data_IF_281101847473
#
_entry.id   IF_281101847473
#
_cell.length_a   1.000
_cell.length_b   1.000
_cell.length_c   1.000
_cell.angle_alpha   90.00
_cell.angle_beta   90.00
_cell.angle_gamma   90.00
#
_symmetry.space_group_name_H-M   'P 1'
#
loop_
_entity.id
_entity.type
_entity.pdbx_description
1 polymer ?
#
# COMPACT_ATOMS: atom_id res chain seq x y z
N UNK A 1 3.43 12.19 -13.14
CA UNK A 1 4.89 11.34 -13.23
C UNK A 1 4.71 10.52 -14.79
N UNK A 2 5.92 10.60 -16.00
CA UNK A 2 5.89 9.92 -16.63
C UNK A 2 6.21 8.34 -15.93
N UNK A 3 5.39 7.25 -16.71
CA UNK A 3 5.41 6.13 -15.50
C UNK A 3 6.79 5.36 -15.41
N UNK A 4 7.60 5.58 -16.20
CA UNK A 4 9.10 4.99 -16.34
C UNK A 4 9.62 5.80 -14.77
N UNK A 5 9.77 6.98 -14.36
CA UNK A 5 10.68 7.75 -13.81
C UNK A 5 9.75 6.87 -12.42
N UNK A 6 8.53 6.90 -11.98
CA UNK A 6 7.61 6.25 -11.05
C UNK A 6 8.20 4.33 -10.78
N UNK A 7 8.16 3.85 -12.03
CA UNK A 7 8.39 2.36 -11.87
C UNK A 7 10.04 2.53 -11.45
N UNK A 8 11.46 3.29 -12.04
CA UNK A 8 12.67 3.65 -11.53
C UNK A 8 12.61 3.62 -10.16
N UNK A 9 12.10 4.96 -9.49
CA UNK A 9 11.84 4.83 -8.09
C UNK A 9 11.71 3.07 -7.24
N UNK A 10 10.37 2.63 -7.74
CA UNK A 10 9.72 1.71 -7.21
C UNK A 10 10.72 0.49 -7.35
N UNK A 11 11.35 0.64 -8.09
CA UNK A 11 12.58 -0.23 -8.09
C UNK A 11 14.11 -0.16 -7.37
N UNK A 12 14.38 0.81 -6.97
CA UNK A 12 15.32 1.39 -6.19
C UNK A 12 14.70 1.30 -4.91
N UNK A 13 14.00 1.63 -4.47
CA UNK A 13 13.75 1.47 -3.43
C UNK A 13 13.03 -0.15 -2.97
N UNK A 14 12.71 -0.67 -3.95
CA UNK A 14 12.51 -2.53 -3.60
C UNK A 14 14.42 -3.18 -3.19
N UNK A 15 14.75 -2.99 -4.26
CA UNK A 15 16.27 -3.21 -4.29
C UNK A 15 16.50 -3.18 -2.81
N UNK A 16 16.37 -1.55 -1.98
CA UNK A 16 17.21 -1.35 -0.83
C UNK A 16 16.45 -1.97 0.13
N UNK A 17 15.13 -2.27 0.04
CA UNK A 17 14.58 -2.87 1.28
C UNK A 17 14.84 -4.42 1.32
N UNK A 18 15.04 -5.19 -0.07
CA UNK A 18 15.38 -6.54 0.07
C UNK A 18 17.03 -6.69 0.19
N UNK A 19 17.41 -5.80 -0.09
CA UNK A 19 19.08 -6.04 0.36
C UNK A 19 19.48 -5.98 2.78
N UNK A 20 18.35 -5.02 2.87
CA UNK A 20 18.09 -4.61 3.89
C UNK A 20 17.46 -5.93 4.95
N UNK A 21 16.49 -6.59 4.29
CA UNK A 21 15.66 -7.52 4.74
C UNK A 21 16.44 -8.94 4.80
N UNK A 22 17.64 -9.16 3.84
CA UNK A 22 18.63 -9.59 3.63
C UNK A 22 19.78 -10.14 4.51
N UNK A 23 20.29 -8.49 4.50
CA UNK A 23 21.26 -8.70 5.60
C UNK A 23 21.12 -8.31 6.44
N UNK A 24 19.92 -7.55 7.25
CA UNK A 24 19.60 -7.63 8.42
C UNK A 24 19.19 -8.74 9.03
N UNK A 25 18.31 -10.12 8.57
CA UNK A 25 18.18 -11.44 9.39
C UNK A 25 19.72 -11.99 9.06
N UNK A 26 20.87 -11.63 8.30
CA UNK A 26 22.03 -12.80 8.18
C UNK A 26 22.98 -11.88 9.31
N UNK A 27 23.18 -10.78 9.70
CA UNK A 27 23.99 -10.39 10.65
C UNK A 27 23.24 -10.77 12.07
N UNK A 28 21.76 -11.23 12.10
CA UNK A 28 20.98 -10.77 13.62
C UNK A 28 20.80 -12.70 13.66
N UNK A 29 21.16 -13.66 12.45
CA UNK A 29 20.67 -15.14 12.42
C UNK A 29 21.45 -15.77 13.73
N UNK A 30 22.24 -15.71 14.19
CA UNK A 30 23.17 -16.54 15.11
C UNK A 30 21.70 -16.27 16.74
N UNK A 31 21.83 -14.62 16.91
CA UNK A 31 21.12 -14.31 18.20
C UNK A 31 19.27 -14.76 17.67
N UNK A 32 18.71 -14.25 16.78
CA UNK A 32 17.43 -14.55 16.53
C UNK A 32 17.10 -16.46 16.50
N UNK A 33 17.76 -17.12 16.18
CA UNK A 33 17.44 -18.20 16.42
C UNK A 33 18.13 -19.07 18.16
N UNK A 34 18.93 -18.29 18.73
CA UNK A 34 18.89 -18.16 19.95
C UNK A 34 17.69 -17.87 20.89
N UNK A 35 17.31 -16.48 20.85
CA UNK A 35 15.86 -15.74 21.33
C UNK A 35 14.81 -16.67 21.05
N UNK A 36 14.92 -16.71 19.69
CA UNK A 36 13.37 -17.19 19.26
C UNK A 36 13.45 -19.23 20.31
N UNK A 37 13.88 -19.64 20.45
CA UNK A 37 14.39 -20.64 21.35
C UNK A 37 14.06 -20.58 22.50
N UNK A 38 13.76 -19.71 23.42
CA UNK A 38 14.01 -18.72 24.50
C UNK A 38 12.62 -17.99 24.49
N UNK A 39 11.73 -18.25 24.52
CA UNK A 39 10.76 -16.92 24.87
C UNK A 39 10.24 -17.03 26.59
N UNK A 40 10.09 -15.63 26.79
CA UNK A 40 10.20 -15.45 28.21
C UNK A 40 8.92 -14.93 28.62
N UNK A 41 7.79 -15.62 28.82
CA UNK A 41 6.77 -14.68 29.22
C UNK A 41 6.72 -13.93 30.39
N UNK A 42 7.47 -13.90 31.06
CA UNK A 42 7.39 -13.42 32.85
C UNK A 42 8.50 -12.61 32.73
N UNK A 43 9.05 -11.92 31.76
CA UNK A 43 10.23 -10.60 31.67
C UNK A 43 9.73 -9.71 31.84
N UNK A 44 10.22 -8.62 31.99
CA UNK A 44 10.11 -6.88 32.16
C UNK A 44 9.66 -6.80 30.80
N UNK A 45 8.65 -5.45 31.23
CA UNK A 45 7.79 -5.23 29.84
C UNK A 45 8.38 -5.02 28.72
N UNK A 46 9.56 -4.67 29.07
CA UNK A 46 10.69 -3.72 27.98
C UNK A 46 10.90 -5.35 26.73
N UNK A 47 11.10 -6.09 27.67
CA UNK A 47 12.27 -7.23 27.29
C UNK A 47 10.65 -8.22 26.54
N UNK A 48 9.79 -8.19 26.91
CA UNK A 48 8.82 -9.38 26.85
C UNK A 48 8.15 -8.53 24.94
N UNK A 49 8.19 -7.09 25.04
CA UNK A 49 7.86 -6.57 23.98
C UNK A 49 8.72 -6.19 22.45
N UNK A 50 9.99 -6.49 23.14
CA UNK A 50 11.29 -7.30 22.53
C UNK A 50 10.88 -9.05 21.85
N UNK A 51 10.47 -9.98 22.60
CA UNK A 51 10.62 -10.87 22.20
C UNK A 51 8.99 -10.86 21.37
N UNK A 52 7.99 -10.37 22.03
CA UNK A 52 7.09 -10.48 20.70
C UNK A 52 7.00 -9.64 19.35
N UNK A 53 8.07 -8.90 19.04
CA UNK A 53 8.81 -8.28 18.40
C UNK A 53 9.64 -9.29 17.60
N UNK A 54 10.10 -9.78 18.01
CA UNK A 54 10.59 -10.99 17.22
C UNK A 54 10.15 -12.12 16.74
N UNK A 55 9.05 -12.12 17.34
CA UNK A 55 8.08 -13.23 16.59
C UNK A 55 7.24 -12.99 15.88
N UNK A 56 6.49 -11.86 15.40
CA UNK A 56 6.10 -10.98 14.64
C UNK A 56 6.59 -10.67 13.53
N UNK A 57 8.20 -10.54 13.69
CA UNK A 57 9.07 -10.14 12.51
C UNK A 57 9.53 -11.69 11.91
N UNK A 58 9.75 -12.77 12.71
CA UNK A 58 9.63 -14.21 12.29
C UNK A 58 8.58 -14.75 11.34
N UNK A 59 7.20 -14.05 11.62
CA UNK A 59 6.12 -14.54 11.09
C UNK A 59 6.15 -13.78 9.95
N UNK A 60 6.31 -12.76 9.58
CA UNK A 60 5.99 -11.81 8.50
C UNK A 60 6.99 -11.67 7.20
N UNK A 61 8.62 -12.00 8.20
CA UNK A 61 9.51 -11.38 7.11
C UNK A 61 9.60 -12.46 5.95
N UNK A 62 9.03 -13.63 5.88
CA UNK A 62 9.08 -14.40 4.35
C UNK A 62 7.98 -14.01 3.50
N UNK A 63 6.74 -13.46 3.98
CA UNK A 63 5.99 -12.71 3.03
C UNK A 63 6.93 -10.88 2.45
N UNK A 64 7.15 -10.48 3.66
CA UNK A 64 8.37 -9.00 3.40
C UNK A 64 9.08 -9.87 2.21
N UNK A 65 10.40 -10.11 2.11
CA UNK A 65 11.00 -11.04 1.29
C UNK A 65 10.57 -11.45 0.01
N UNK A 66 9.01 -12.56 -0.01
CA UNK A 66 8.51 -12.72 -0.94
C UNK A 66 8.24 -11.18 -1.95
N UNK A 67 7.74 -10.49 -1.59
CA UNK A 67 7.22 -9.11 -1.64
C UNK A 67 8.20 -8.39 -2.26
N UNK A 68 9.29 -8.04 -1.56
CA UNK A 68 10.75 -7.19 -1.88
C UNK A 68 11.22 -7.59 -3.33
N UNK A 69 11.04 -8.92 -3.25
CA UNK A 69 11.70 -9.46 -4.67
C UNK A 69 11.12 -9.89 -5.77
N UNK A 70 9.94 -9.90 -5.69
CA UNK A 70 9.17 -9.76 -6.48
C UNK A 70 8.88 -8.49 -7.42
N UNK A 71 8.78 -7.66 -6.26
CA UNK A 71 8.61 -6.31 -6.86
C UNK A 71 9.95 -5.80 -7.50
N UNK A 72 10.98 -6.18 -7.65
CA UNK A 72 11.71 -5.83 -8.17
C UNK A 72 11.72 -6.39 -9.44
N UNK A 73 11.58 -8.03 -9.62
CA UNK A 73 11.47 -8.23 -10.81
C UNK A 73 10.14 -7.48 -12.10
N UNK A 74 9.01 -7.58 -11.25
CA UNK A 74 8.12 -6.39 -12.26
C UNK A 74 8.60 -5.30 -12.44
N UNK A 75 9.23 -4.80 -11.76
CA UNK A 75 9.54 -3.15 -11.72
C UNK A 75 10.89 -3.07 -13.61
N UNK A 76 11.20 -4.35 -13.03
CA UNK A 76 12.66 -4.51 -13.90
C UNK A 76 12.00 -4.57 -15.15
N UNK A 77 10.74 -5.32 -15.36
CA UNK A 77 9.89 -5.78 -16.83
C UNK A 77 9.24 -4.62 -17.42
N UNK A 78 8.67 -4.09 -16.11
CA UNK A 78 7.80 -2.40 -16.64
C UNK A 78 8.91 -1.47 -17.37
N UNK A 79 10.43 -1.21 -16.81
CA UNK A 79 11.18 -0.64 -17.46
C UNK A 79 11.96 -1.28 -18.73
N UNK A 80 12.19 -2.42 -18.63
CA UNK A 80 12.40 -3.08 -19.74
C UNK A 80 11.51 -2.89 -21.16
N UNK A 81 10.04 -2.85 -21.10
CA UNK A 81 9.23 -2.81 -21.99
C UNK A 81 9.15 -0.85 -22.14
N UNK A 82 9.63 -0.33 -21.96
CA UNK A 82 10.13 0.97 -21.90
C UNK A 82 11.11 1.35 -22.59
N UNK A 83 12.19 0.47 -22.61
CA UNK A 83 13.37 0.64 -23.83
C UNK A 83 13.40 -0.23 -25.01
N UNK A 84 12.40 -1.29 -24.56
CA UNK A 84 11.83 -2.20 -26.05
C UNK A 84 11.14 -1.40 -26.86
N UNK A 85 11.69 -1.26 -28.36
CA UNK A 85 10.76 -0.26 -29.36
C UNK A 85 9.27 -1.15 -29.28
N UNK A 86 8.64 -0.12 -28.75
CA UNK A 86 6.95 -0.51 -28.91
C UNK A 86 6.81 -0.93 -30.59
N UNK A 87 6.37 -2.00 -30.80
CA UNK A 87 6.24 -2.08 -32.56
C UNK A 87 5.45 -0.94 -32.89
N UNK A 88 5.48 0.04 -34.09
CA UNK A 88 4.81 0.99 -34.61
C UNK A 88 3.22 0.62 -34.43
N UNK A 89 2.66 0.88 -33.16
CA UNK A 89 0.92 1.37 -33.38
C UNK A 89 0.67 0.95 -34.22
N UNK A 90 0.07 0.13 -35.56
CA UNK A 90 -0.56 0.49 -36.44
C UNK A 90 -2.00 0.62 -35.78
N UNK A 91 -2.52 1.99 -36.06
CA UNK A 91 -3.50 2.56 -35.71
C UNK A 91 -4.39 2.66 -36.82
N UNK A 92 -5.14 1.02 -36.55
CA UNK A 92 -6.40 0.65 -37.63
C UNK A 92 -7.38 1.45 -36.18
N UNK A 93 -8.08 2.06 -37.28
CA UNK A 93 -9.37 2.94 -37.09
C UNK A 93 -10.14 2.48 -36.25
N UNK A 94 -10.46 2.73 -34.98
CA UNK A 94 -11.09 2.37 -34.18
C UNK A 94 -12.44 1.73 -34.81
N UNK A 95 -12.64 0.65 -35.13
CA UNK A 95 -13.47 -0.01 -35.76
C UNK A 95 -14.99 0.37 -34.76
N UNK A 96 -15.94 1.36 -34.63
CA UNK A 96 -17.23 1.74 -34.48
C UNK A 96 -17.47 0.28 -33.74
N UNK A 97 -17.81 0.68 -32.41
CA UNK A 97 -18.52 -0.24 -31.45
C UNK A 97 -19.89 -0.56 -31.55
N UNK A 98 -20.31 -1.70 -32.20
CA UNK A 98 -21.85 -1.99 -32.29
C UNK A 98 -22.15 -2.65 -31.20
N UNK A 99 -23.28 -2.61 -30.19
CA UNK A 99 -23.85 -2.72 -29.11
C UNK A 99 -24.11 -4.46 -29.68
N UNK A 100 -24.23 -4.88 -30.92
CA UNK A 100 -24.73 -6.10 -30.82
C UNK A 100 -22.86 -7.06 -30.76
N UNK A 101 -22.04 -6.40 -30.84
CA UNK A 101 -20.46 -7.33 -30.95
C UNK A 101 -20.59 -7.71 -29.12
N UNK A 102 -20.89 -6.91 -28.41
CA UNK A 102 -20.87 -7.32 -26.75
C UNK A 102 -22.09 -8.93 -26.59
N UNK A 103 -23.18 -8.96 -27.41
CA UNK A 103 -23.52 -9.81 -26.44
C UNK A 103 -23.44 -11.08 -27.49
N UNK A 104 -22.58 -10.85 -28.44
CA UNK A 104 -21.96 -11.47 -29.26
C UNK A 104 -20.72 -12.58 -28.65
N UNK A 105 -20.18 -11.25 -28.30
CA UNK A 105 -18.71 -11.92 -27.39
C UNK A 105 -19.07 -12.70 -26.02
N UNK A 106 -20.51 -11.95 -24.97
CA UNK A 106 -21.16 -12.84 -24.23
C UNK A 106 -21.36 -14.49 -24.56
N UNK A 107 -22.24 -14.64 -25.93
CA UNK A 107 -22.54 -15.77 -26.09
C UNK A 107 -21.68 -16.91 -26.84
N UNK A 108 -20.19 -16.20 -27.26
CA UNK A 108 -19.19 -16.86 -27.53
C UNK A 108 -18.42 -17.42 -26.21
N UNK A 109 -18.21 -16.29 -25.22
CA UNK A 109 -17.43 -16.49 -23.96
C UNK A 109 -18.31 -17.90 -23.02
N UNK A 110 -19.64 -17.76 -23.23
CA UNK A 110 -20.37 -18.32 -21.95
C UNK A 110 -20.64 -20.18 -23.16
N UNK A 111 -20.62 -20.02 -24.30
CA UNK A 111 -20.30 -21.16 -24.88
C UNK A 111 -19.00 -21.82 -24.97
N UNK A 112 -17.54 -21.32 -24.76
CA UNK A 112 -16.73 -21.78 -24.61
C UNK A 112 -16.00 -22.20 -23.39
N UNK A 113 -16.55 -21.14 -22.07
CA UNK A 113 -16.23 -21.50 -21.12
C UNK A 113 -17.20 -21.82 -20.39
N UNK A 114 -18.52 -21.95 -20.38
CA UNK A 114 -19.40 -22.36 -19.33
C UNK A 114 -20.24 -21.43 -18.76
N UNK A 115 -19.59 -21.08 -17.19
CA UNK A 115 -20.41 -20.01 -16.36
C UNK A 115 -18.99 -18.75 -16.60
N UNK A 116 -19.61 -18.02 -17.05
CA UNK A 116 -18.98 -16.61 -17.20
C UNK A 116 -18.54 -15.34 -16.06
N UNK A 117 -19.20 -15.97 -15.09
CA UNK A 117 -19.35 -14.87 -13.61
C UNK A 117 -17.62 -14.46 -13.84
N UNK A 118 -17.81 -13.58 -12.81
CA UNK A 118 -16.28 -12.61 -12.94
C UNK A 118 -15.37 -12.09 -14.31
N UNK A 119 -16.15 -12.26 -15.25
CA UNK A 119 -15.94 -11.96 -16.77
C UNK A 119 -16.04 -10.66 -16.93
N UNK A 120 -14.94 -10.20 -17.47
CA UNK A 120 -15.40 -8.54 -17.91
C UNK A 120 -14.80 -8.37 -19.21
N UNK A 121 -15.48 -7.21 -19.66
CA UNK A 121 -14.91 -6.59 -21.45
C UNK A 121 -13.69 -5.47 -20.79
N UNK A 122 -12.61 -5.49 -21.54
CA UNK A 122 -11.61 -4.85 -21.57
C UNK A 122 -11.27 -4.13 -22.91
N UNK A 123 -11.59 -2.57 -22.87
CA UNK A 123 -11.77 -1.88 -24.07
C UNK A 123 -9.99 -1.50 -24.15
N UNK A 124 -9.65 -1.88 -25.18
CA UNK A 124 -8.24 -1.56 -26.10
C UNK A 124 -8.30 -0.96 -27.40
N UNK A 125 -6.54 -0.36 -27.61
CA UNK A 125 -7.26 0.29 -28.89
C UNK A 125 -7.28 -0.50 -29.55
N UNK A 126 -7.27 -1.47 -30.06
CA UNK A 126 -7.23 -2.62 -30.54
C UNK A 126 -8.61 -3.10 -31.31
N UNK A 127 -9.77 -2.80 -30.08
CA UNK A 127 -11.25 -3.29 -29.80
C UNK A 127 -11.42 -3.59 -28.15
N UNK A 128 -12.34 -4.47 -28.01
CA UNK A 128 -13.21 -4.91 -27.30
C UNK A 128 -12.53 -6.63 -27.34
N UNK A 129 -12.06 -6.58 -26.08
CA UNK A 129 -11.45 -8.41 -25.39
C UNK A 129 -12.84 -8.15 -24.09
N UNK A 130 -13.48 -9.96 -24.48
CA UNK A 130 -14.10 -10.36 -23.37
C UNK A 130 -12.73 -11.26 -22.72
N UNK A 131 -12.97 -11.06 -21.23
CA UNK A 131 -11.49 -11.66 -20.71
C UNK A 131 -12.89 -12.72 -19.37
N UNK A 132 -11.64 -13.84 -19.69
CA UNK A 132 -12.43 -14.74 -18.75
C UNK A 132 -11.99 -14.43 -17.34
N UNK A 133 -13.09 -14.28 -15.97
CA UNK A 133 -12.98 -14.22 -14.69
C UNK A 133 -12.28 -15.84 -14.69
N UNK A 134 -11.00 -15.43 -13.46
CA UNK A 134 -10.31 -16.36 -12.92
C UNK A 134 -9.78 -15.88 -11.76
N UNK A 135 -9.58 -16.16 -10.51
CA UNK A 135 -9.22 -16.02 -9.42
C UNK A 135 -8.65 -17.35 -9.00
N UNK A 136 -8.42 -18.38 -9.54
CA UNK A 136 -8.05 -19.67 -8.92
C UNK A 136 -6.32 -20.07 -9.67
N UNK A 137 -6.10 -20.25 -10.61
CA UNK A 137 -5.33 -19.89 -11.31
C UNK A 137 -4.31 -18.92 -10.78
N UNK A 138 -2.59 -19.61 -11.17
CA UNK A 138 -1.37 -18.81 -10.45
C UNK A 138 -0.77 -18.21 -11.72
N UNK A 139 -1.38 -18.76 -12.95
CA UNK A 139 -0.51 -17.91 -13.99
C UNK A 139 -1.30 -16.60 -14.10
N UNK A 140 -1.40 -15.23 -14.16
CA UNK A 140 -2.23 -14.42 -14.80
C UNK A 140 -2.01 -14.12 -16.06
N UNK A 141 -2.71 -15.17 -17.00
CA UNK A 141 -3.00 -15.23 -18.07
C UNK A 141 -3.87 -15.54 -18.66
N UNK A 142 -5.20 -14.76 -18.50
CA UNK A 142 -6.56 -15.18 -19.04
C UNK A 142 -7.21 -15.20 -20.56
N UNK A 143 -7.68 -16.54 -20.56
CA UNK A 143 -8.30 -16.44 -22.06
C UNK A 143 -9.24 -15.04 -22.36
N UNK A 144 -8.81 -15.21 -23.64
CA UNK A 144 -9.73 -13.60 -23.86
C UNK A 144 -10.36 -14.25 -24.96
N UNK A 145 -11.30 -13.82 -25.56
CA UNK A 145 -12.01 -13.37 -26.90
C UNK A 145 -12.00 -12.36 -27.51
N UNK A 146 -11.31 -11.66 -28.52
CA UNK A 146 -11.72 -10.47 -28.98
C UNK A 146 -12.61 -10.41 -30.36
N UNK A 147 -13.00 -9.03 -30.37
CA UNK A 147 -14.05 -8.63 -31.22
C UNK A 147 -13.53 -9.34 -32.45
N UNK A 148 -12.15 -9.57 -32.62
CA UNK A 148 -11.58 -9.20 -34.27
C UNK A 148 -11.43 -11.39 -34.55
N UNK A 149 -12.17 -11.69 -33.34
CA UNK A 149 -12.16 -13.51 -33.84
C UNK A 149 -11.13 -14.39 -33.55
N UNK A 150 -10.09 -13.70 -32.49
CA UNK A 150 -9.17 -14.16 -32.06
C UNK A 150 -9.25 -14.40 -30.74
N UNK A 151 -9.00 -15.89 -30.44
CA UNK A 151 -9.41 -16.39 -29.23
C UNK A 151 -7.52 -16.81 -28.57
N UNK A 152 -7.73 -16.73 -27.34
CA UNK A 152 -6.34 -17.03 -26.31
C UNK A 152 -6.57 -18.92 -26.10
N UNK A 153 -5.82 -19.82 -26.04
CA UNK A 153 -6.19 -20.60 -25.51
C UNK A 153 -6.51 -21.16 -24.21
N UNK A 154 -7.56 -22.11 -24.12
CA UNK A 154 -7.98 -22.04 -22.37
C UNK A 154 -6.92 -22.81 -21.63
N UNK A 155 -5.76 -23.46 -21.70
CA UNK A 155 -4.95 -23.47 -20.80
C UNK A 155 -3.40 -23.15 -21.42
N UNK A 156 -2.58 -22.41 -21.02
CA UNK A 156 -1.44 -21.62 -20.82
C UNK A 156 -0.69 -22.14 -19.44
N UNK A 157 0.26 -22.90 -20.03
CA UNK A 157 1.55 -22.88 -19.20
C UNK A 157 1.73 -21.53 -18.86
N UNK A 158 2.49 -20.92 -17.35
CA UNK A 158 3.14 -19.69 -16.81
C UNK A 158 4.43 -19.43 -18.23
N UNK A 159 3.72 -18.60 -19.24
CA UNK A 159 4.36 -18.19 -20.45
C UNK A 159 5.72 -17.68 -20.69
N UNK A 160 5.90 -17.17 -19.30
CA UNK A 160 7.40 -16.24 -18.66
C UNK A 160 7.29 -15.91 -17.03
N UNK A 161 8.32 -15.75 -16.79
CA UNK A 161 8.80 -15.55 -15.70
C UNK A 161 8.05 -14.89 -14.61
N UNK A 162 7.76 -13.35 -15.63
CA UNK A 162 7.04 -12.13 -15.08
C UNK A 162 5.08 -12.62 -15.20
N UNK A 163 4.88 -13.65 -15.61
CA UNK A 163 3.41 -13.71 -15.32
C UNK A 163 3.49 -15.25 -13.45
N UNK A 164 4.52 -15.45 -13.11
CA UNK A 164 4.92 -16.48 -12.69
C UNK A 164 5.32 -15.16 -11.14
N UNK A 165 6.27 -14.58 -11.40
CA UNK A 165 6.09 -13.43 -10.59
C UNK A 165 4.67 -12.41 -9.79
N UNK A 166 4.10 -12.18 -10.94
CA UNK A 166 3.30 -11.58 -10.68
C UNK A 166 2.03 -11.98 -10.34
N UNK A 167 1.90 -13.46 -10.39
CA UNK A 167 1.31 -14.65 -9.77
C UNK A 167 1.73 -14.94 -7.96
N UNK A 168 2.86 -14.57 -7.93
CA UNK A 168 3.54 -14.98 -6.85
C UNK A 168 2.88 -13.02 -5.84
N UNK A 169 3.20 -11.97 -6.32
CA UNK A 169 3.26 -10.73 -6.24
C UNK A 169 1.95 -10.37 -5.37
N UNK A 170 0.79 -10.74 -6.62
CA UNK A 170 -0.82 -10.52 -6.33
C UNK A 170 -1.56 -11.44 -5.48
N UNK A 171 -0.66 -12.41 -5.17
CA UNK A 171 -1.24 -13.45 -4.70
C UNK A 171 -2.79 -13.72 -5.45
N UNK A 172 -2.30 -14.37 -6.88
CA UNK A 172 -3.99 -14.72 -8.41
C UNK A 172 -4.68 -15.48 -7.76
N UNK A 173 -3.80 -16.66 -7.45
CA UNK A 173 -4.40 -17.66 -7.67
C UNK A 173 -5.50 -18.10 -5.46
N UNK A 174 -4.65 -17.19 -4.83
CA UNK A 174 -5.55 -17.49 -3.46
C UNK A 174 -6.45 -17.17 -3.16
N UNK A 175 -7.41 -18.37 -2.18
CA UNK A 175 -8.66 -17.49 -1.42
C UNK A 175 -8.29 -16.61 -1.15
N UNK A 176 -10.03 -16.15 -0.58
CA UNK A 176 -10.21 -14.99 0.42
C UNK A 176 -9.34 -15.06 1.42
N UNK A 177 -9.02 -17.03 2.18
CA UNK A 177 -8.37 -17.08 3.55
C UNK A 177 -7.15 -16.72 3.04
N UNK A 178 -6.66 -17.05 2.84
CA UNK A 178 -4.97 -16.86 2.05
C UNK A 178 -4.13 -15.51 1.77
N UNK A 179 -5.26 -14.54 1.10
CA UNK A 179 -5.96 -13.10 0.86
C UNK A 179 -5.59 -12.15 2.61
N UNK A 180 -6.32 -13.12 3.59
CA UNK A 180 -6.90 -12.40 4.64
C UNK A 180 -5.45 -12.72 5.66
N UNK A 181 -4.76 -13.59 4.98
CA UNK A 181 -3.79 -13.71 5.87
C UNK A 181 -2.38 -13.14 5.75
N UNK A 182 -2.25 -13.27 3.95
CA UNK A 182 -1.08 -12.26 3.59
C UNK A 182 -1.65 -10.22 3.88
N UNK A 183 -2.68 -10.26 4.29
CA UNK A 183 -2.71 -8.77 4.30
C UNK A 183 -2.66 -8.73 6.08
N UNK A 184 -3.10 -9.60 6.76
CA UNK A 184 -2.40 -9.34 8.40
C UNK A 184 -1.48 -9.58 8.34
N UNK A 185 -0.44 -10.35 7.58
CA UNK A 185 1.00 -10.08 7.67
C UNK A 185 1.59 -9.23 7.08
N UNK A 186 1.20 -8.18 5.80
CA UNK A 186 1.37 -6.87 5.83
C UNK A 186 1.09 -5.95 7.13
N UNK A 187 -0.01 -6.13 7.08
CA UNK A 187 -0.12 -4.93 8.79
C UNK A 187 0.86 -5.66 9.98
N UNK A 188 1.13 -6.50 9.93
CA UNK A 188 2.17 -7.27 10.59
C UNK A 188 3.27 -6.65 10.64
N UNK A 189 4.18 -6.91 9.23
CA UNK A 189 5.18 -5.90 8.96
C UNK A 189 5.14 -4.48 9.17
N UNK A 190 4.19 -4.02 8.25
CA UNK A 190 4.32 -2.08 8.71
C UNK A 190 4.27 -1.82 10.39
N UNK A 191 3.58 -2.58 10.72
CA UNK A 191 3.94 -2.26 12.49
C UNK A 191 5.19 -2.41 12.92
N UNK A 192 5.94 -3.71 12.53
CA UNK A 192 7.29 -3.80 12.80
C UNK A 192 8.32 -3.10 11.92
N UNK A 193 7.91 -2.48 10.68
CA UNK A 193 8.63 -1.48 9.97
C UNK A 193 8.72 0.17 11.08
N UNK A 194 7.39 0.21 11.17
CA UNK A 194 7.03 1.52 12.08
C UNK A 194 7.89 1.29 13.22
N UNK A 195 7.40 0.55 14.12
CA UNK A 195 8.07 0.34 15.78
C UNK A 195 9.36 0.20 15.70
N UNK A 196 10.22 -0.35 15.19
CA UNK A 196 11.73 -0.40 14.68
C UNK A 196 12.32 1.06 14.56
N UNK A 197 11.45 1.54 13.16
CA UNK A 197 11.91 2.79 13.08
C UNK A 197 11.53 3.76 14.37
N UNK A 198 10.86 3.76 14.76
CA UNK A 198 10.81 4.49 16.43
C UNK A 198 11.58 4.14 17.38
N UNK A 199 11.97 3.03 17.68
CA UNK A 199 12.92 2.44 18.48
C UNK A 199 14.42 3.09 18.09
N UNK A 200 14.66 3.29 17.22
CA UNK A 200 15.99 3.24 16.28
C UNK A 200 16.15 4.99 16.89
N UNK A 201 15.12 5.67 16.59
CA UNK A 201 15.36 7.33 16.40
C UNK A 201 15.03 7.58 17.81
N UNK A 202 14.12 6.93 18.82
CA UNK A 202 14.45 7.18 19.95
C UNK A 202 16.13 7.35 21.38
N UNK A 203 16.70 5.57 20.32
CA UNK A 203 17.89 5.26 20.64
C UNK A 203 19.03 6.31 20.48
N UNK A 204 19.06 6.75 18.92
CA UNK A 204 20.05 8.14 19.08
C UNK A 204 20.08 9.19 18.89
N UNK A 205 18.65 9.78 19.77
CA UNK A 205 18.13 10.69 20.27
C UNK A 205 18.59 10.76 21.77
N UNK A 206 18.79 9.82 22.46
CA UNK A 206 19.57 9.52 23.63
C UNK A 206 20.80 9.43 23.84
N UNK A 207 21.34 8.62 22.94
CA UNK A 207 22.59 8.62 22.40
C UNK A 207 23.06 10.00 22.27
N UNK A 208 22.59 10.82 21.50
CA UNK A 208 22.97 12.50 21.69
C UNK A 208 23.29 12.99 22.54
N UNK A 209 23.00 12.44 24.19
CA UNK A 209 22.78 13.24 25.30
C UNK A 209 24.32 12.78 25.89
N UNK A 210 24.66 11.64 25.79
CA UNK A 210 26.08 11.08 26.06
C UNK A 210 26.99 11.65 25.18
N UNK A 211 27.88 12.46 25.72
CA UNK A 211 28.72 13.11 25.10
C UNK A 211 29.46 12.75 23.83
N UNK A 212 30.07 11.66 24.33
CA UNK A 212 31.07 10.76 23.92
C UNK A 212 31.49 10.29 22.20
N UNK A 213 30.04 10.25 21.28
CA UNK A 213 30.05 9.71 20.43
C UNK A 213 30.15 10.88 19.26
N UNK A 214 30.86 11.05 18.07
CA UNK A 214 30.33 11.46 17.10
C UNK A 214 29.55 11.03 16.02
N UNK A 215 28.53 11.05 15.41
CA UNK A 215 27.47 9.92 14.81
C UNK A 215 27.98 9.88 13.62
N UNK A 216 27.80 8.58 13.34
CA UNK A 216 28.11 8.04 11.93
C UNK A 216 27.85 8.74 10.35
N UNK A 217 26.67 9.65 10.75
CA UNK A 217 25.66 9.92 9.24
C UNK A 217 25.55 11.12 10.21
N UNK A 218 25.77 12.77 9.54
CA UNK A 218 25.38 14.00 9.82
C UNK A 218 23.90 14.06 9.49
N UNK A 219 22.79 13.78 9.53
CA UNK A 219 21.31 13.14 9.92
C UNK A 219 21.00 13.56 11.07
N UNK A 220 20.44 14.92 11.13
CA UNK A 220 20.05 15.86 12.35
C UNK A 220 18.72 15.03 12.69
N UNK A 221 18.35 15.00 14.46
CA UNK A 221 16.97 14.07 15.10
C UNK A 221 16.22 14.56 14.21
N UNK A 222 16.19 15.75 13.94
CA UNK A 222 15.09 16.73 13.11
C UNK A 222 14.39 15.97 11.80
N UNK A 223 15.78 15.37 11.05
CA UNK A 223 15.62 14.19 9.68
C UNK A 223 14.87 13.32 10.35
N UNK A 224 15.01 12.63 10.90
CA UNK A 224 14.94 11.64 11.38
C UNK A 224 13.11 11.62 11.76
N UNK A 225 12.54 12.65 12.75
CA UNK A 225 11.55 12.62 13.41
C UNK A 225 10.39 13.49 12.21
N UNK A 226 11.20 13.83 11.14
CA UNK A 226 10.40 13.93 9.71
C UNK A 226 9.85 13.08 8.79
N UNK A 227 11.00 12.17 8.65
CA UNK A 227 10.88 11.67 8.03
C UNK A 227 9.90 10.25 8.81
N UNK A 228 10.12 9.88 10.20
CA UNK A 228 9.28 8.62 10.45
C UNK A 228 8.05 9.53 10.39
N UNK A 229 7.84 11.28 11.01
CA UNK A 229 6.21 11.42 10.96
C UNK A 229 5.95 11.52 9.44
N UNK A 230 6.24 12.28 8.48
CA UNK A 230 5.80 11.54 7.55
C UNK A 230 5.53 10.13 6.33
N UNK A 231 6.38 8.99 7.07
CA UNK A 231 5.86 7.77 6.63
C UNK A 231 4.91 7.68 7.24
N UNK A 232 5.01 7.40 8.68
CA UNK A 232 4.33 6.94 9.42
C UNK A 232 2.51 7.42 9.74
N UNK A 233 3.14 8.81 9.78
CA UNK A 233 1.22 9.36 9.81
C UNK A 233 1.17 10.06 8.31
N UNK A 234 1.74 10.52 7.63
CA UNK A 234 1.63 11.13 6.26
C UNK A 234 1.04 10.29 5.09
N UNK A 235 1.61 9.20 5.15
CA UNK A 235 1.12 8.39 4.43
C UNK A 235 -0.65 7.09 4.46
N UNK A 236 -0.80 7.31 5.57
CA UNK A 236 -2.11 7.13 6.01
C UNK A 236 -3.04 8.37 5.82
N UNK A 237 -2.82 9.77 6.10
CA UNK A 237 -3.37 11.00 5.89
C UNK A 237 -3.31 10.66 3.81
N UNK A 238 -2.02 10.74 3.16
CA UNK A 238 -2.08 10.61 1.91
C UNK A 238 -3.25 9.86 1.26
N UNK A 239 -3.31 8.36 1.49
CA UNK A 239 -4.62 7.24 1.64
C UNK A 239 -5.78 7.43 1.56
N UNK A 240 -5.84 8.03 2.90
CA UNK A 240 -7.39 9.01 2.97
C UNK A 240 -7.56 10.33 2.37
N UNK A 241 -6.94 10.80 1.93
CA UNK A 241 -6.82 12.27 0.72
C UNK A 241 -7.30 11.82 -0.56
N UNK A 242 -6.63 11.02 -0.68
CA UNK A 242 -6.81 9.98 -2.29
C UNK A 242 -8.25 9.61 -2.36
N UNK A 243 -8.70 8.80 -1.01
CA UNK A 243 -9.97 8.63 -0.54
C UNK A 243 -11.10 9.71 -0.62
N UNK A 244 -10.65 10.91 -0.50
CA UNK A 244 -11.71 12.13 -0.36
C UNK A 244 -11.54 12.47 -2.11
N UNK A 245 -10.71 12.53 -2.43
CA UNK A 245 -10.24 12.76 -4.19
C UNK A 245 -11.13 12.27 -4.92
N UNK A 246 -11.39 10.72 -4.68
CA UNK A 246 -12.58 10.36 -5.50
C UNK A 246 -14.17 10.13 -5.03
N UNK A 247 -14.09 10.98 -4.19
CA UNK A 247 -15.63 11.68 -3.66
C UNK A 247 -15.94 12.84 -4.62
N UNK A 248 -15.13 13.73 -4.67
CA UNK A 248 -15.07 15.01 -5.31
C UNK A 248 -14.32 15.23 -6.34
N UNK A 249 -15.14 16.48 -7.57
CA UNK A 249 -15.44 16.13 -8.66
C UNK A 249 -13.38 16.97 -9.08
N UNK A 250 -13.33 16.18 -10.08
CA UNK A 250 -12.35 16.70 -10.35
C UNK A 250 -12.13 18.23 -11.17
N UNK A 251 -10.75 19.18 -10.75
CA UNK A 251 -10.86 20.22 -11.58
C UNK A 251 -11.07 20.19 -12.78
N UNK A 252 -12.04 21.41 -13.98
CA UNK A 252 -12.08 21.15 -15.39
C UNK A 252 -11.11 21.14 -15.90
N UNK A 253 -9.99 21.04 -15.73
CA UNK A 253 -8.72 21.25 -16.77
C UNK A 253 -7.74 19.89 -16.28
N UNK A 254 -8.43 19.17 -15.53
CA UNK A 254 -7.51 17.48 -14.95
C UNK A 254 -8.50 16.77 -15.63
N UNK A 255 -7.91 15.60 -15.64
CA UNK A 255 -8.49 14.14 -16.35
C UNK A 255 -8.57 13.74 -14.74
N UNK A 256 -9.45 12.70 -14.26
CA UNK A 256 -9.37 12.19 -12.87
C UNK A 256 -8.20 11.59 -12.28
N UNK A 257 -7.78 10.53 -12.99
CA UNK A 257 -6.94 10.24 -12.74
C UNK A 257 -5.77 11.19 -12.08
N UNK A 258 -5.06 12.17 -13.03
CA UNK A 258 -4.18 13.11 -12.42
C UNK A 258 -4.53 13.83 -11.34
N UNK A 259 -5.51 13.87 -11.04
CA UNK A 259 -6.30 14.64 -9.84
C UNK A 259 -5.93 13.92 -8.71
N UNK A 260 -6.02 12.08 -8.52
CA UNK A 260 -5.71 11.47 -7.56
C UNK A 260 -4.31 11.47 -7.36
N UNK A 261 -3.71 11.53 -8.60
CA UNK A 261 -2.46 11.27 -8.15
C UNK A 261 -1.76 12.52 -7.69
N UNK A 262 -2.28 13.98 -7.87
CA UNK A 262 -1.55 14.99 -7.48
C UNK A 262 -2.05 15.15 -6.26
N UNK A 263 -3.48 14.88 -5.66
CA UNK A 263 -3.67 15.21 -3.99
C UNK A 263 -2.81 14.24 -3.28
N UNK A 264 -3.26 12.68 -3.87
CA UNK A 264 -1.92 11.74 -2.94
C UNK A 264 -0.93 12.70 -2.68
N UNK A 265 -0.27 12.54 -3.37
CA UNK A 265 1.07 13.00 -4.13
C UNK A 265 1.57 14.48 -3.02
N UNK A 266 0.99 15.47 -3.19
CA UNK A 266 1.01 16.94 -2.54
C UNK A 266 0.38 16.51 -1.06
N UNK A 267 -0.33 15.74 -0.74
CA UNK A 267 -0.36 15.65 0.85
C UNK A 267 0.56 14.45 1.36
N UNK A 268 0.92 14.12 1.06
CA UNK A 268 2.03 13.33 0.99
C UNK A 268 3.67 14.23 1.49
N UNK A 269 3.91 14.89 0.72
CA UNK A 269 5.05 15.54 0.62
C UNK A 269 4.72 16.81 1.64
N UNK A 270 3.66 17.26 1.71
CA UNK A 270 3.33 18.56 2.58
C UNK A 270 3.34 17.80 3.63
N UNK A 271 3.36 16.36 4.11
CA UNK A 271 3.37 15.87 5.61
C UNK A 271 4.42 15.66 5.97
N UNK A 272 5.97 16.03 5.22
CA UNK A 272 7.25 15.32 5.56
C UNK A 272 7.93 17.28 5.75
N UNK A 273 7.38 18.09 4.81
CA UNK A 273 7.47 19.52 4.98
C UNK A 273 6.92 20.13 6.13
N UNK A 274 5.80 19.80 6.80
CA UNK A 274 4.86 19.79 8.39
C UNK A 274 5.93 19.35 9.22
N UNK A 275 6.24 18.15 8.75
CA UNK A 275 7.02 17.19 10.19
C UNK A 275 9.00 17.82 10.17
N UNK A 276 9.30 18.75 9.54
CA UNK A 276 10.75 19.31 9.20
C UNK A 276 10.52 20.83 9.91
N UNK A 277 9.13 21.71 9.43
CA UNK A 277 9.16 22.98 9.87
C UNK A 277 8.38 23.04 10.79
N UNK A 278 7.43 22.31 11.78
CA UNK A 278 6.96 22.52 12.72
C UNK A 278 7.25 21.13 14.14
N UNK A 279 7.45 22.02 15.20
CA UNK A 279 8.07 21.25 16.46
C UNK A 279 6.78 20.57 16.74
N UNK A 280 5.85 21.14 16.73
CA UNK A 280 4.40 20.17 16.58
C UNK A 280 3.74 19.33 15.79
N UNK A 281 4.79 19.20 14.75
CA UNK A 281 4.23 18.57 13.50
C UNK A 281 3.71 16.96 13.20
N UNK A 282 4.11 16.72 14.42
CA UNK A 282 2.99 15.05 14.81
C UNK A 282 1.53 15.40 15.01
N UNK A 283 1.05 16.38 15.97
CA UNK A 283 0.25 16.37 16.33
C UNK A 283 -0.82 17.59 15.36
N UNK A 284 0.07 18.36 14.58
CA UNK A 284 -0.68 18.60 13.16
C UNK A 284 -1.33 17.78 12.52
N UNK A 285 -0.28 16.47 12.25
CA UNK A 285 -0.51 15.37 10.88
C UNK A 285 -1.65 14.83 11.64
N UNK A 286 -1.67 14.47 12.86
CA UNK A 286 -2.86 13.60 13.75
C UNK A 286 -4.04 14.32 13.67
N UNK A 287 -4.19 15.36 13.86
CA UNK A 287 -5.53 16.28 13.45
C UNK A 287 -6.00 16.30 11.94
N UNK A 288 -4.86 16.09 11.03
CA UNK A 288 -5.56 16.10 9.76
C UNK A 288 -5.96 14.83 9.70
N UNK A 289 -5.11 13.73 9.89
CA UNK A 289 -5.45 11.94 10.15
C UNK A 289 -6.97 12.33 10.50
N UNK A 290 -6.89 12.31 11.62
CA UNK A 290 -8.59 12.51 13.03
C UNK A 290 -9.56 13.04 11.86
N UNK A 291 -9.36 14.03 11.75
CA UNK A 291 -10.42 14.88 10.50
C UNK A 291 -10.17 14.25 9.21
N UNK A 292 -9.83 13.90 8.50
CA UNK A 292 -9.99 13.26 7.30
C UNK A 292 -10.59 11.79 7.62
N UNK A 293 -10.10 11.00 8.45
CA UNK A 293 -10.91 10.16 8.85
C UNK A 293 -11.94 9.70 9.70
N UNK A 294 -12.58 10.53 10.40
CA UNK A 294 -13.99 10.98 10.77
C UNK A 294 -14.38 11.17 9.81
N UNK A 295 -14.30 12.14 8.97
CA UNK A 295 -15.19 13.02 7.81
C UNK A 295 -15.25 12.12 6.87
N UNK A 296 -14.51 11.04 6.74
CA UNK A 296 -14.88 10.48 4.90
C UNK A 296 -16.61 9.98 5.05
N UNK A 297 -16.78 8.84 6.13
CA UNK A 297 -18.35 8.82 6.03
C UNK A 297 -19.66 9.89 5.85
N UNK A 298 -19.33 11.58 6.21
CA UNK A 298 -20.04 12.27 5.70
C UNK A 298 -19.56 12.88 4.61
N UNK A 299 -18.44 12.76 3.82
CA UNK A 299 -18.65 12.98 2.20
C UNK A 299 -19.11 12.11 1.34
N UNK A 300 -19.39 10.82 1.74
CA UNK A 300 -20.31 9.84 1.23
C UNK A 300 -21.51 10.32 1.16
N UNK A 301 -22.14 10.80 2.33
CA UNK A 301 -23.68 10.90 2.42
C UNK A 301 -23.52 11.83 1.60
N UNK A 302 -22.74 13.06 1.68
CA UNK A 302 -23.51 14.26 0.49
C UNK A 302 -22.78 14.26 -0.43
N UNK A 303 -22.33 13.14 -1.47
CA UNK A 303 -21.41 12.98 -3.06
C UNK A 303 -22.64 12.14 -3.27
N UNK A 304 -22.76 10.93 -2.89
CA UNK A 304 -23.37 9.77 -3.64
C UNK A 304 -24.80 9.64 -3.21
N UNK A 305 -25.24 9.87 -2.08
CA UNK A 305 -26.69 9.35 -1.42
C UNK A 305 -26.43 7.67 -1.29
N UNK A 306 -27.40 7.35 -0.18
CA UNK A 306 -26.97 5.74 0.16
C UNK A 306 -27.43 4.49 -0.79
N UNK A 307 -27.76 4.50 -2.30
CA UNK A 307 -28.37 3.86 -2.69
C UNK A 307 -27.26 3.28 -3.87
N UNK A 308 -26.45 2.48 -3.41
CA UNK A 308 -25.74 2.30 -4.57
C UNK A 308 -25.36 0.15 -4.72
N UNK A 309 -25.07 -0.34 -5.43
CA UNK A 309 -25.49 -1.75 -6.12
C UNK A 309 -23.75 -2.07 -4.62
N UNK A 310 -23.30 -1.73 -4.41
CA UNK A 310 -21.94 -2.06 -3.61
C UNK A 310 -21.65 -1.57 -2.60
N UNK A 311 -22.73 -1.26 -1.68
CA UNK A 311 -22.97 -0.57 -0.32
C UNK A 311 -21.57 -0.96 0.82
N UNK A 312 -21.43 -2.48 0.63
CA UNK A 312 -20.61 -3.29 1.68
C UNK A 312 -19.18 -2.99 1.25
N UNK A 313 -18.94 -2.45 0.17
CA UNK A 313 -17.78 -1.85 -0.24
C UNK A 313 -17.25 -0.63 0.54
N UNK A 314 -18.09 0.18 0.49
CA UNK A 314 -18.89 1.51 0.94
C UNK A 314 -18.06 1.53 2.27
N UNK A 315 -18.82 0.55 2.99
CA UNK A 315 -19.17 0.61 4.51
C UNK A 315 -17.63 0.21 5.47
N UNK A 316 -17.36 -0.88 4.47
CA UNK A 316 -16.02 -1.59 4.91
C UNK A 316 -14.56 -0.27 5.03
N UNK A 317 -14.82 0.49 3.40
CA UNK A 317 -13.61 1.37 3.54
C UNK A 317 -13.93 2.34 4.53
N UNK A 318 -15.17 3.10 4.71
CA UNK A 318 -15.52 3.76 5.90
C UNK A 318 -15.40 3.67 7.29
N UNK A 319 -15.71 2.37 7.54
CA UNK A 319 -15.10 1.50 8.42
C UNK A 319 -13.41 1.52 8.99
N UNK A 320 -12.97 1.33 7.72
CA UNK A 320 -11.54 1.33 7.78
C UNK A 320 -10.52 2.77 7.75
N UNK A 321 -11.31 3.65 7.28
CA UNK A 321 -10.98 5.18 7.59
C UNK A 321 -11.37 6.07 8.89
N UNK A 322 -12.41 5.59 9.51
CA UNK A 322 -12.90 5.76 10.91
C UNK A 322 -11.77 5.50 11.74
N UNK A 323 -11.27 4.12 11.82
CA UNK A 323 -10.75 3.67 12.63
C UNK A 323 -9.07 4.26 12.40
N UNK A 324 -8.69 4.36 11.58
CA UNK A 324 -7.90 4.98 11.04
C UNK A 324 -7.89 6.47 11.81
N UNK A 325 -8.73 6.97 11.44
CA UNK A 325 -9.34 8.73 12.38
C UNK A 325 -9.49 8.36 13.70
N UNK A 326 -9.46 7.40 14.60
CA UNK A 326 -9.86 7.07 15.96
C UNK A 326 -8.30 7.21 16.51
N UNK A 327 -7.22 6.39 15.41
CA UNK A 327 -5.81 6.14 16.17
C UNK A 327 -5.34 7.56 15.79
N UNK A 328 -5.82 8.45 14.78
CA UNK A 328 -5.25 9.96 15.10
C UNK A 328 -5.90 11.00 15.81
N UNK A 329 -7.08 10.58 16.30
CA UNK A 329 -7.35 11.06 17.64
C UNK A 329 -6.74 11.40 19.18
N UNK A 330 -6.38 9.71 18.72
CA UNK A 330 -5.62 9.33 20.55
C UNK A 330 -4.33 10.16 21.04
N UNK A 331 -3.47 10.67 20.32
CA UNK A 331 -2.54 11.23 20.83
C UNK A 331 -2.84 12.34 21.23
N UNK A 332 -4.28 13.12 20.32
CA UNK A 332 -4.61 14.94 20.87
C UNK A 332 -5.32 14.34 22.13
N UNK A 333 -6.09 13.60 22.26
CA UNK A 333 -6.91 13.11 23.69
C UNK A 333 -5.97 13.20 24.53
N UNK A 334 -5.03 12.25 24.57
CA UNK A 334 -3.66 12.12 25.62
C UNK A 334 -3.20 13.83 25.87
N UNK A 335 -2.79 14.27 25.02
CA UNK A 335 -2.05 15.57 24.85
C UNK A 335 -3.06 16.73 25.49
N UNK A 336 -4.36 16.29 25.57
CA UNK A 336 -5.44 17.60 25.96
C UNK A 336 -5.54 17.16 27.49
N UNK A 337 -5.80 16.05 27.89
CA UNK A 337 -6.10 15.52 29.28
C UNK A 337 -4.61 15.73 30.23
N UNK A 338 -3.25 15.25 29.11
CA UNK A 338 -2.23 16.00 30.14
C UNK A 338 -2.34 17.19 30.85
N UNK A 339 -2.41 17.82 29.44
CA UNK A 339 -2.66 19.42 30.20
C UNK A 339 -3.95 19.81 31.15
N UNK A 340 -5.00 19.39 30.87
CA UNK A 340 -5.90 19.50 32.16
C UNK A 340 -5.58 18.84 33.27
N UNK A 341 -4.38 18.13 33.78
CA UNK A 341 -4.51 17.65 34.39
C UNK A 341 -3.16 18.30 35.35
N UNK A 342 -1.78 19.08 34.67
CA UNK A 342 -1.18 20.06 34.64
C UNK A 342 -1.65 21.24 35.26
N UNK A 343 -3.03 21.93 34.83
CA UNK A 343 -2.95 23.12 35.39
C UNK A 343 -4.22 22.78 36.91
N UNK A 344 -4.96 21.56 36.64
CA UNK A 344 -5.67 21.30 38.06
C UNK A 344 -4.41 21.34 39.31
N UNK A 345 -2.96 20.55 38.85
CA UNK A 345 -2.10 20.29 40.01
C UNK A 345 -0.80 21.52 40.75
N UNK A 346 -1.25 22.62 39.26
CA UNK A 346 -0.95 24.05 39.28
C UNK A 346 -1.74 24.81 40.92
N UNK A 347 -2.84 24.81 40.10
CA UNK A 347 -3.78 25.24 40.94
C UNK A 347 -3.99 24.37 42.44
N UNK A 348 -3.59 24.03 42.91
CA UNK A 348 -3.57 23.12 44.26
C UNK A 348 -2.58 23.29 44.99
N UNK A 349 -1.39 24.10 44.51
CA UNK A 349 -0.16 24.65 45.27
C UNK A 349 -0.29 25.94 45.05
#
# INVERSE_FOLDING_TARGET
MPALWGSLIIFIVSIGLFITLITGTWLHIKKFISDLCLFRPSAQKIRRWLDFHLIMGCISLPALIIISFSGIFLQYYKISAYFEASPPITTTPIQAIHDSSLNELLKKGEKEWGNSEGSFFLLTPQGINFIRGDDTNFCANRPHISANGLSSPVRLKCPTLRHFFLGMHDLHWADSSLRIIYGILGFIGSALIGSGLILFYNKNYNQKYNKNRKPFLFISPLIYRALNNGTLIGLPLASLALLWSARLDAPSFSNHDQWEILVFSSIWISSYLIALIFKNGFYILNSFLALSGLGLFFIDIITRGFISPHLAVFIMIDMAAFIIGLIGLYPLLKLCFFRKNLVKKSQKL
#
